data_IF_460636363345
#
_entry.id   IF_460636363345
#
_cell.length_a   1.000
_cell.length_b   1.000
_cell.length_c   1.000
_cell.angle_alpha   90.00
_cell.angle_beta   90.00
_cell.angle_gamma   90.00
#
_symmetry.space_group_name_H-M   'P 1'
#
loop_
_entity.id
_entity.type
_entity.pdbx_description
1 polymer ?
#
# COMPACT_ATOMS: atom_id res chain seq x y z
N UNK A 1 17.05 -14.56 42.97
CA UNK A 1 16.85 -15.44 41.11
C UNK A 1 15.60 -15.51 41.01
N UNK A 2 14.66 -15.33 40.38
CA UNK A 2 13.70 -15.52 39.38
C UNK A 2 13.17 -14.55 38.75
N UNK A 3 13.74 -13.77 37.78
CA UNK A 3 13.08 -12.76 37.06
C UNK A 3 11.94 -12.73 36.64
N UNK A 4 11.05 -11.51 37.10
CA UNK A 4 9.79 -11.58 36.32
C UNK A 4 10.32 -11.10 34.77
N UNK A 5 10.11 -11.58 33.98
CA UNK A 5 9.77 -11.55 33.00
C UNK A 5 8.27 -11.01 32.56
N UNK A 6 8.52 -9.65 32.08
CA UNK A 6 7.20 -8.67 31.44
C UNK A 6 6.62 -9.78 30.08
N UNK A 7 5.66 -10.27 30.76
CA UNK A 7 4.60 -10.63 29.45
C UNK A 7 4.45 -9.57 28.81
N UNK A 8 5.28 -8.64 27.98
CA UNK A 8 5.38 -7.62 27.08
C UNK A 8 4.04 -8.07 25.85
N UNK A 9 2.69 -7.36 26.64
CA UNK A 9 1.57 -7.86 25.84
C UNK A 9 1.36 -7.62 24.62
N UNK A 10 1.41 -8.60 23.59
CA UNK A 10 1.42 -8.60 22.45
C UNK A 10 0.66 -7.81 21.60
N UNK A 11 1.02 -6.78 21.27
CA UNK A 11 0.09 -5.61 21.32
C UNK A 11 -0.84 -6.02 19.68
N UNK A 12 -1.68 -5.92 20.35
CA UNK A 12 -3.21 -5.81 18.82
C UNK A 12 -3.61 -4.54 18.72
N UNK A 13 -3.66 -4.29 17.42
CA UNK A 13 -4.67 -2.76 17.45
C UNK A 13 -6.04 -3.01 17.56
N UNK A 14 -7.09 -1.94 17.70
CA UNK A 14 -8.02 -1.93 17.96
C UNK A 14 -9.09 -2.36 17.11
N UNK A 15 -8.32 -3.38 16.37
CA UNK A 15 -8.95 -4.07 15.27
C UNK A 15 -8.77 -5.33 15.29
N UNK A 16 -8.13 -5.77 16.15
CA UNK A 16 -7.62 -7.17 17.07
C UNK A 16 -6.89 -7.97 15.93
N UNK A 17 -5.64 -6.83 15.70
CA UNK A 17 -4.34 -7.72 14.69
C UNK A 17 -3.33 -6.82 15.26
N UNK A 18 -1.89 -8.09 15.09
CA UNK A 18 -0.77 -7.85 15.50
C UNK A 18 0.00 -6.43 15.37
N UNK A 19 0.04 -5.53 16.16
CA UNK A 19 0.52 -4.23 15.56
C UNK A 19 1.87 -4.43 14.83
N UNK A 20 2.70 -5.58 14.98
CA UNK A 20 3.85 -5.43 13.66
C UNK A 20 3.60 -6.30 12.42
N UNK A 21 2.07 -6.83 12.13
CA UNK A 21 2.14 -7.71 11.07
C UNK A 21 2.27 -6.52 9.58
N UNK A 22 1.66 -5.40 10.06
CA UNK A 22 1.70 -4.53 8.72
C UNK A 22 3.21 -3.51 8.65
N UNK A 23 4.37 -3.53 9.45
CA UNK A 23 5.60 -3.23 9.44
C UNK A 23 6.06 -3.45 7.96
N UNK A 24 5.11 -2.95 6.64
CA UNK A 24 6.32 -3.52 5.74
C UNK A 24 7.37 -1.94 5.39
N UNK A 25 8.30 -2.24 4.94
CA UNK A 25 9.12 -0.98 5.34
C UNK A 25 8.65 -0.13 4.12
N UNK A 26 8.11 -0.38 2.85
CA UNK A 26 7.81 0.77 1.77
C UNK A 26 5.73 0.54 1.55
N UNK A 27 5.30 -0.11 2.07
CA UNK A 27 4.05 -0.04 1.93
C UNK A 27 3.40 0.97 3.25
N UNK A 28 2.74 1.77 2.87
CA UNK A 28 2.04 2.50 4.15
C UNK A 28 1.01 1.03 4.30
N UNK A 29 0.36 1.78 6.16
CA UNK A 29 -0.60 0.87 6.60
C UNK A 29 -1.83 0.27 5.88
N UNK A 30 -2.52 1.54 5.35
CA UNK A 30 -3.70 0.97 4.74
C UNK A 30 -3.51 0.02 3.18
N UNK A 31 -2.26 0.31 3.05
CA UNK A 31 -2.02 -0.19 1.48
C UNK A 31 -1.71 -1.96 2.05
N UNK A 32 -0.82 -2.57 2.43
CA UNK A 32 -0.54 -3.46 3.43
C UNK A 32 -1.71 -4.12 3.75
N UNK A 33 -2.26 -3.38 4.52
CA UNK A 33 -3.71 -4.04 5.33
C UNK A 33 -4.81 -4.76 4.45
N UNK A 34 -5.05 -3.78 3.26
CA UNK A 34 -5.75 -4.40 1.88
C UNK A 34 -5.16 -5.15 1.08
N UNK A 35 -3.75 -5.44 1.20
CA UNK A 35 -3.60 -6.49 0.69
C UNK A 35 -3.41 -8.28 1.41
N UNK A 36 -3.22 -7.81 2.79
CA UNK A 36 -3.61 -8.87 3.64
C UNK A 36 -5.07 -9.56 3.90
N UNK A 37 -6.00 -8.71 3.29
CA UNK A 37 -7.24 -8.73 3.29
C UNK A 37 -7.54 -9.67 1.90
N UNK A 38 -7.07 -9.43 0.75
CA UNK A 38 -6.87 -9.84 -0.04
C UNK A 38 -6.36 -11.19 0.11
N UNK A 39 -5.00 -11.76 0.53
CA UNK A 39 -4.84 -13.19 0.79
C UNK A 39 -5.73 -13.65 1.89
N UNK A 40 -6.20 -13.63 2.52
CA UNK A 40 -6.97 -14.12 3.93
C UNK A 40 -8.17 -14.32 3.48
N UNK A 41 -9.08 -13.02 2.77
CA UNK A 41 -10.43 -12.85 2.32
C UNK A 41 -10.94 -12.72 1.07
N UNK A 42 -10.10 -12.34 0.55
CA UNK A 42 -10.01 -12.40 -1.60
C UNK A 42 -10.70 -10.64 -1.98
N UNK A 43 -10.62 -10.96 -2.82
CA UNK A 43 -10.52 -9.44 -4.12
C UNK A 43 -11.74 -8.61 -3.45
N UNK A 44 -13.08 -9.11 -3.30
CA UNK A 44 -13.82 -8.26 -2.71
C UNK A 44 -13.63 -7.64 -1.41
N UNK A 45 -13.49 -8.57 -0.44
CA UNK A 45 -13.47 -7.88 0.81
C UNK A 45 -12.45 -6.77 1.31
N UNK A 46 -10.81 -7.19 0.52
CA UNK A 46 -9.91 -6.18 0.27
C UNK A 46 -10.36 -4.74 -0.45
N UNK A 47 -11.62 -4.82 -1.59
CA UNK A 47 -12.29 -3.89 -2.10
C UNK A 47 -12.93 -3.08 -1.28
N UNK A 48 -13.80 -3.81 -0.05
CA UNK A 48 -14.54 -2.96 0.19
C UNK A 48 -13.78 -2.32 1.57
N UNK A 49 -12.89 -3.10 2.12
CA UNK A 49 -11.92 -2.23 2.94
C UNK A 49 -11.35 -1.24 2.35
N UNK A 50 -10.55 -1.32 1.29
CA UNK A 50 -10.34 -0.23 0.84
C UNK A 50 -10.94 1.18 0.58
N UNK A 51 -12.22 0.82 -0.20
CA UNK A 51 -13.19 1.67 -0.20
C UNK A 51 -13.83 2.25 0.89
N UNK A 52 -13.89 1.93 2.13
CA UNK A 52 -13.56 2.39 3.27
C UNK A 52 -13.70 4.02 3.77
N UNK A 53 -12.79 4.06 3.22
CA UNK A 53 -12.33 5.60 3.46
C UNK A 53 -13.28 6.00 1.87
N UNK A 54 -13.85 7.56 1.66
CA UNK A 54 -14.31 7.95 0.46
C UNK A 54 -13.01 8.94 -0.26
N UNK A 55 -12.43 9.06 0.26
CA UNK A 55 -11.38 9.47 -0.65
C UNK A 55 -10.31 8.72 -1.14
N UNK A 56 -9.91 7.63 -0.93
CA UNK A 56 -8.74 6.63 -1.61
C UNK A 56 -10.08 6.43 -3.04
N UNK A 57 -9.22 6.10 -4.35
CA UNK A 57 -9.68 5.57 -5.61
C UNK A 57 -9.50 4.51 -5.85
N UNK A 58 -10.75 3.27 -5.90
CA UNK A 58 -10.58 2.22 -6.41
C UNK A 58 -11.17 2.34 -7.83
N UNK A 59 -10.54 1.92 -9.08
CA UNK A 59 -11.03 1.36 -10.41
C UNK A 59 -11.10 -0.47 -10.42
N UNK A 60 -12.26 -0.91 -10.70
CA UNK A 60 -12.46 -2.25 -10.63
C UNK A 60 -11.62 -2.87 -9.68
N UNK A 61 -10.68 -3.54 -9.73
CA UNK A 61 -9.90 -4.41 -9.15
C UNK A 61 -8.06 -3.67 -8.27
N UNK A 62 -8.27 -2.71 -9.01
CA UNK A 62 -6.90 -1.89 -8.76
C UNK A 62 -6.96 -0.58 -7.89
N UNK A 63 -6.04 -0.06 -6.98
CA UNK A 63 -5.85 0.96 -6.37
C UNK A 63 -5.17 1.85 -6.97
N UNK A 64 -5.59 3.16 -6.61
CA UNK A 64 -4.92 4.71 -6.96
C UNK A 64 -3.82 4.63 -5.77
N UNK A 65 -2.56 4.81 -6.26
CA UNK A 65 -1.05 4.89 -5.61
C UNK A 65 -0.14 5.93 -6.20
N UNK A 66 -0.12 6.66 -5.16
CA UNK A 66 1.85 6.99 -5.11
C UNK A 66 2.78 6.14 -4.96
N UNK A 67 3.59 6.23 -5.96
CA UNK A 67 4.88 5.30 -5.49
C UNK A 67 6.37 6.60 -5.59
N UNK A 68 6.76 6.67 -4.67
CA UNK A 68 7.99 7.14 -4.59
C UNK A 68 8.98 6.14 -5.07
N UNK A 69 10.25 6.89 -6.14
CA UNK A 69 11.37 6.40 -5.91
C UNK A 69 12.34 6.98 -5.05
N UNK A 70 13.28 5.91 -5.09
CA UNK A 70 14.72 6.38 -4.16
C UNK A 70 15.64 7.61 -5.20
N UNK A 71 15.75 7.29 -6.62
CA UNK A 71 16.17 8.04 -7.20
C UNK A 71 15.51 8.78 -8.49
N UNK A 72 15.60 9.22 -9.59
CA UNK A 72 15.48 9.54 -10.89
C UNK A 72 14.60 8.31 -11.73
N UNK A 73 12.96 8.66 -12.35
CA UNK A 73 12.46 7.28 -12.26
C UNK A 73 12.86 7.53 -13.78
N UNK A 74 13.81 6.25 -14.54
CA UNK A 74 13.52 6.06 -15.66
C UNK A 74 13.23 4.80 -16.80
N UNK A 75 13.40 4.94 -17.38
CA UNK A 75 12.64 3.82 -18.39
C UNK A 75 12.76 2.23 -18.24
N UNK A 76 13.74 1.77 -17.00
CA UNK A 76 13.75 0.20 -16.28
C UNK A 76 12.96 0.66 -15.89
N UNK A 77 12.94 1.56 -14.79
CA UNK A 77 11.51 1.35 -13.53
C UNK A 77 10.31 1.71 -14.40
N UNK A 78 10.32 2.18 -15.47
CA UNK A 78 8.62 2.35 -15.80
C UNK A 78 8.32 0.70 -16.44
N UNK A 79 8.96 -0.11 -17.04
CA UNK A 79 9.24 -1.01 -17.87
C UNK A 79 9.12 -2.11 -17.05
N UNK A 80 9.42 -2.22 -15.39
CA UNK A 80 9.15 -3.04 -14.43
C UNK A 80 7.57 -3.05 -14.12
N UNK A 81 7.60 -1.90 -13.81
CA UNK A 81 6.25 -1.58 -13.34
C UNK A 81 4.98 -2.01 -14.07
N UNK A 82 5.23 -1.80 -15.71
CA UNK A 82 4.03 -2.30 -16.86
C UNK A 82 3.96 -3.38 -16.94
N UNK A 83 5.47 -4.11 -16.80
CA UNK A 83 5.64 -5.32 -16.83
C UNK A 83 4.39 -6.69 -15.60
N UNK A 84 4.47 -6.07 -13.87
CA UNK A 84 3.37 -6.15 -12.96
C UNK A 84 2.15 -5.92 -13.51
N UNK A 85 1.71 -5.40 -14.49
CA UNK A 85 0.38 -4.95 -15.16
C UNK A 85 -0.18 -3.83 -14.18
N UNK A 86 0.95 -2.49 -14.08
CA UNK A 86 0.62 -1.52 -13.19
C UNK A 86 0.40 -0.46 -14.30
N UNK A 87 -0.87 0.42 -14.16
CA UNK A 87 -1.05 0.95 -15.26
C UNK A 87 -0.79 2.64 -14.60
N UNK A 88 0.21 3.33 -15.46
CA UNK A 88 1.19 4.48 -15.40
C UNK A 88 -0.16 5.39 -15.16
N UNK A 89 -0.60 6.01 -14.71
CA UNK A 89 -0.93 7.59 -14.71
C UNK A 89 -0.42 8.80 -15.18
N UNK A 90 0.38 9.05 -14.32
CA UNK A 90 1.51 10.69 -14.09
C UNK A 90 2.72 9.67 -13.73
N UNK A 91 3.96 10.46 -14.42
CA UNK A 91 5.52 10.58 -13.91
C UNK A 91 5.95 11.85 -14.10
N UNK A 92 6.44 12.24 -12.73
CA UNK A 92 7.45 12.99 -12.32
C UNK A 92 8.89 12.89 -12.24
N UNK A 93 9.73 13.28 -12.11
CA UNK A 93 11.11 13.38 -11.54
C UNK A 93 11.77 11.65 -10.55
N UNK A 94 10.97 11.85 -9.45
CA UNK A 94 10.61 10.69 -8.63
C UNK A 94 8.84 10.13 -7.85
N UNK A 95 8.39 10.96 -8.79
CA UNK A 95 6.78 10.21 -8.27
C UNK A 95 6.21 9.35 -9.08
N UNK A 96 5.37 8.58 -9.09
CA UNK A 96 4.67 7.77 -10.51
C UNK A 96 3.30 8.02 -9.66
N UNK A 97 1.91 8.36 -10.21
CA UNK A 97 0.99 7.98 -9.94
C UNK A 97 0.54 6.88 -10.69
N UNK A 98 -0.11 5.66 -10.54
CA UNK A 98 -0.33 4.31 -10.72
C UNK A 98 -1.55 3.84 -10.23
N UNK A 99 -2.40 2.83 -11.07
CA UNK A 99 -3.38 2.51 -10.77
C UNK A 99 -2.63 0.55 -10.39
N UNK A 100 -2.74 -0.05 -9.37
CA UNK A 100 -1.98 -0.88 -8.92
C UNK A 100 -3.49 -2.02 -8.87
N UNK A 101 -3.13 -3.39 -9.64
CA UNK A 101 -4.11 -4.61 -9.19
C UNK A 101 -3.53 -4.84 -8.09
N UNK A 102 -4.72 -4.54 -7.03
CA UNK A 102 -4.79 -5.54 -5.32
C UNK A 102 -3.95 -6.82 -5.63
N UNK A 103 -3.68 -8.13 -6.25
CA UNK A 103 -2.62 -8.94 -6.59
C UNK A 103 -1.67 -8.65 -6.13
N UNK A 104 -0.63 -7.37 -7.06
CA UNK A 104 0.23 -6.45 -7.31
C UNK A 104 0.85 -5.58 -6.41
N UNK A 105 0.27 -5.81 -4.98
CA UNK A 105 0.46 -4.93 -4.04
C UNK A 105 2.21 -5.44 -3.57
N UNK A 106 2.02 -6.67 -3.15
CA UNK A 106 3.54 -6.94 -2.67
C UNK A 106 4.26 -7.01 -3.52
N UNK A 107 4.24 -7.46 -5.11
CA UNK A 107 5.20 -7.47 -6.01
C UNK A 107 6.00 -6.17 -6.37
N UNK A 108 4.64 -5.23 -6.04
CA UNK A 108 5.10 -3.78 -6.33
C UNK A 108 6.30 -3.57 -4.86
N UNK A 109 5.78 -3.82 -3.59
CA UNK A 109 6.48 -3.30 -2.36
C UNK A 109 7.76 -3.98 -2.38
N UNK A 110 8.74 -5.09 -3.61
CA UNK A 110 9.33 -5.72 -3.14
C UNK A 110 10.61 -5.29 -4.53
N UNK A 111 9.94 -3.87 -5.36
CA UNK A 111 11.13 -3.06 -5.69
C UNK A 111 12.21 -2.44 -5.68
N UNK A 112 12.84 -2.48 -6.15
CA UNK A 112 13.90 -2.11 -5.24
C UNK A 112 14.35 -0.59 -5.26
N UNK A 113 13.81 0.08 -6.63
CA UNK A 113 14.09 1.43 -6.71
C UNK A 113 13.07 2.49 -6.03
N UNK A 114 11.87 1.53 -5.59
CA UNK A 114 11.12 2.23 -4.86
C UNK A 114 11.12 2.10 -3.14
N UNK A 115 11.10 3.70 -2.85
CA UNK A 115 11.19 4.65 -1.78
C UNK A 115 9.80 4.20 -0.22
N UNK A 116 8.84 4.12 -1.05
CA UNK A 116 8.12 4.47 -0.34
C UNK A 116 6.54 4.53 -1.55
N UNK A 117 5.06 3.54 -0.75
CA UNK A 117 4.34 3.50 -1.57
C UNK A 117 2.94 4.52 -0.75
N UNK A 118 1.95 5.07 -0.97
CA UNK A 118 0.88 5.66 -0.43
C UNK A 118 -0.23 5.87 -1.23
N UNK A 119 -1.43 5.59 -0.52
CA UNK A 119 -2.73 5.88 -1.15
C UNK A 119 -2.77 7.29 -1.91
N UNK A 120 -3.15 7.42 -3.26
CA UNK A 120 -3.39 8.69 -3.96
C UNK A 120 -5.07 8.77 -3.54
N UNK A 121 -5.02 10.04 -2.80
CA UNK A 121 -6.20 10.10 -2.06
C UNK A 121 -6.55 11.36 -2.81
N UNK A 122 -8.00 11.91 -2.81
CA UNK A 122 -8.94 12.92 -3.51
C UNK A 122 -8.89 13.81 -2.91
N UNK A 123 -8.30 15.16 -3.35
CA UNK A 123 -8.57 16.28 -2.67
C UNK A 123 -9.69 16.52 -1.58
N UNK A 124 -9.00 16.54 -0.09
CA UNK A 124 -10.46 17.24 0.87
C UNK A 124 -10.70 18.52 0.58
N UNK A 125 -12.70 18.42 0.50
CA UNK A 125 -12.42 20.36 0.66
C UNK A 125 -12.39 21.19 1.50
N UNK A 126 -11.34 21.88 0.83
CA UNK A 126 -11.44 23.11 1.91
C UNK A 126 -12.64 23.35 2.09
N UNK A 127 -13.11 23.03 3.65
CA UNK A 127 -14.22 23.87 4.10
C UNK A 127 -13.67 25.25 3.69
N UNK A 128 -14.59 26.30 3.41
CA UNK A 128 -14.58 28.04 3.09
C UNK A 128 -15.56 28.37 4.24
#
# INVERSE_FOLDING_TARGET
MLGCIEERSKGYNETGYPDRYFEHPKLGWYINKTYYIYETQGIDAAKAYYSHDSNVILERDSIKVRIIAKEEVNQTNLNVLTSLGINIITVSSTHIGAFVPIPKIRDLGEQEFIRVIYPDVRPRPQNS
#
